data_IF_925624807310
#
_entry.id   IF_925624807310
#
_cell.length_a   1.000
_cell.length_b   1.000
_cell.length_c   1.000
_cell.angle_alpha   90.00
_cell.angle_beta   90.00
_cell.angle_gamma   90.00
#
_symmetry.space_group_name_H-M   'P 1'
#
loop_
_entity.id
_entity.type
_entity.pdbx_description
1 polymer ?
#
# COMPACT_ATOMS: atom_id res chain seq x y z
N UNK A 1 -44.56 -10.47 -0.41
CA UNK A 1 -43.23 -8.93 -1.19
C UNK A 1 -42.10 -9.53 -0.65
N UNK A 2 -41.52 -9.86 -0.99
CA UNK A 2 -40.07 -9.85 -0.66
C UNK A 2 -39.48 -8.53 -1.04
N UNK A 3 -39.30 -7.87 -0.04
CA UNK A 3 -38.14 -6.75 -0.26
C UNK A 3 -36.78 -7.29 -0.88
N UNK A 4 -36.59 -7.07 -1.94
CA UNK A 4 -35.37 -7.33 -2.48
C UNK A 4 -34.31 -6.25 -2.09
N UNK A 5 -33.61 -6.80 -0.99
CA UNK A 5 -32.40 -6.32 -0.34
C UNK A 5 -31.52 -6.14 -1.54
N UNK A 6 -31.73 -4.48 -1.97
CA UNK A 6 -30.64 -3.60 -2.69
C UNK A 6 -29.50 -3.81 -1.70
N UNK A 7 -28.61 -4.28 -2.64
CA UNK A 7 -27.12 -4.51 -1.43
C UNK A 7 -26.08 -3.86 -2.50
N UNK A 8 -26.16 -2.54 -2.17
CA UNK A 8 -25.11 -2.10 -2.58
C UNK A 8 -23.74 -2.34 -2.21
N UNK A 9 -23.32 -2.95 -3.21
CA UNK A 9 -22.13 -3.94 -3.81
C UNK A 9 -20.67 -3.25 -3.03
N UNK A 10 -19.61 -2.94 -3.08
CA UNK A 10 -18.01 -2.57 -2.35
C UNK A 10 -18.05 -1.48 -4.18
N UNK A 11 -18.20 -2.39 -5.05
CA UNK A 11 -17.33 -1.87 -6.35
C UNK A 11 -18.87 -0.43 -6.55
N UNK A 12 -20.13 -0.64 -6.49
CA UNK A 12 -21.46 0.36 -6.24
C UNK A 12 -20.87 1.77 -5.33
N UNK A 13 -20.42 1.04 -4.08
CA UNK A 13 -19.95 2.56 -3.32
C UNK A 13 -18.66 3.01 -3.50
N UNK A 14 -17.83 2.20 -4.21
CA UNK A 14 -16.32 2.71 -4.00
C UNK A 14 -15.67 2.99 -5.76
N UNK A 15 -16.38 2.65 -6.58
CA UNK A 15 -15.96 2.82 -7.82
C UNK A 15 -15.31 4.05 -7.72
N UNK A 16 -16.54 4.85 -7.80
CA UNK A 16 -15.91 6.58 -8.29
C UNK A 16 -14.62 7.06 -6.81
N UNK A 17 -14.68 6.63 -6.14
CA UNK A 17 -13.57 6.69 -4.93
C UNK A 17 -12.64 6.08 -4.45
N UNK A 18 -12.41 4.89 -5.65
CA UNK A 18 -11.08 3.94 -5.88
C UNK A 18 -9.73 4.21 -4.60
N UNK A 19 -9.13 5.18 -5.92
CA UNK A 19 -8.14 5.86 -5.64
C UNK A 19 -7.89 6.59 -3.99
N UNK A 20 -8.82 7.22 -3.57
CA UNK A 20 -9.00 7.67 -2.43
C UNK A 20 -8.84 6.43 -1.22
N UNK A 21 -9.69 5.69 -1.62
CA UNK A 21 -9.88 4.59 -0.67
C UNK A 21 -7.82 3.83 -0.45
N UNK A 22 -7.53 3.46 -1.88
CA UNK A 22 -6.30 3.16 -1.42
C UNK A 22 -5.34 4.07 -0.76
N UNK A 23 -5.26 4.88 -1.23
CA UNK A 23 -4.47 6.24 -0.58
C UNK A 23 -4.86 6.04 0.80
N UNK A 24 -5.81 5.84 1.06
CA UNK A 24 -5.95 5.56 2.72
C UNK A 24 -5.75 4.61 3.71
N UNK A 25 -5.33 3.39 2.51
CA UNK A 25 -4.97 2.41 3.09
C UNK A 25 -3.54 2.26 3.46
N UNK A 26 -2.94 3.19 2.06
CA UNK A 26 -0.88 2.99 2.05
C UNK A 26 -0.57 4.44 3.07
N UNK A 27 -1.47 5.29 2.97
CA UNK A 27 -1.08 6.43 4.57
C UNK A 27 -0.96 6.58 5.96
N UNK A 28 -1.67 5.36 5.86
CA UNK A 28 -1.45 4.45 7.39
C UNK A 28 -0.17 3.54 7.50
N UNK A 29 0.65 2.67 6.31
CA UNK A 29 1.40 2.01 6.60
C UNK A 29 2.84 2.44 6.89
N UNK A 30 3.20 3.52 6.88
CA UNK A 30 4.30 4.39 7.54
C UNK A 30 3.83 4.31 9.43
N UNK A 31 2.62 4.53 9.70
CA UNK A 31 2.35 4.49 11.26
C UNK A 31 2.16 3.16 11.83
N UNK A 32 2.02 1.91 10.68
CA UNK A 32 1.02 0.84 11.55
C UNK A 32 2.17 -0.48 11.03
N UNK A 33 2.75 -0.37 10.17
CA UNK A 33 3.74 -1.21 9.82
C UNK A 33 5.39 -0.50 9.73
N UNK A 34 5.73 -1.27 10.39
CA UNK A 34 7.54 -1.21 10.97
C UNK A 34 8.06 -1.72 9.64
N UNK A 35 7.81 -2.74 9.37
CA UNK A 35 9.16 -3.18 7.68
C UNK A 35 8.80 -1.89 7.10
N UNK A 36 7.32 -1.35 6.31
CA UNK A 36 7.44 -0.60 5.45
C UNK A 36 7.86 1.02 5.66
N UNK A 37 7.53 1.32 7.32
CA UNK A 37 8.62 2.20 7.67
C UNK A 37 9.98 2.67 7.58
N UNK A 38 10.77 1.13 8.12
CA UNK A 38 12.22 0.70 7.63
C UNK A 38 12.36 0.87 6.68
N UNK A 39 11.85 -0.06 5.46
CA UNK A 39 11.96 0.31 4.02
C UNK A 39 12.42 1.96 3.57
N UNK A 40 11.10 2.72 3.74
CA UNK A 40 11.47 4.03 3.67
C UNK A 40 12.47 5.03 4.10
N UNK A 41 12.54 4.97 5.24
CA UNK A 41 13.92 5.00 6.29
C UNK A 41 15.52 4.95 5.34
N UNK A 42 15.24 3.49 4.98
CA UNK A 42 16.41 3.11 4.24
C UNK A 42 16.65 4.04 2.44
N UNK A 43 15.20 4.25 2.07
CA UNK A 43 15.40 4.27 0.79
C UNK A 43 15.55 6.38 1.10
N UNK A 44 15.11 6.79 1.63
CA UNK A 44 15.38 8.24 2.24
C UNK A 44 17.07 8.71 2.51
N UNK A 45 17.45 7.45 3.57
CA UNK A 45 18.73 7.67 3.72
C UNK A 45 19.97 7.52 2.15
N UNK A 46 19.31 6.79 1.10
CA UNK A 46 20.22 6.65 0.12
C UNK A 46 20.20 7.73 -0.47
N UNK A 47 19.09 8.38 -0.43
CA UNK A 47 18.58 9.77 -1.47
C UNK A 47 19.65 10.87 -0.40
N UNK A 48 19.81 11.05 0.39
CA UNK A 48 20.61 11.71 1.24
C UNK A 48 21.86 11.64 1.05
N UNK A 49 22.37 9.99 0.81
CA UNK A 49 23.47 10.12 0.83
C UNK A 49 24.08 9.93 -0.85
N UNK A 50 23.07 10.17 -1.38
CA UNK A 50 23.74 10.25 -3.18
C UNK A 50 22.18 11.17 -4.19
N UNK A 51 22.48 12.00 -3.59
CA UNK A 51 21.14 13.08 -4.03
C UNK A 51 21.32 13.08 -5.76
N UNK A 52 22.35 12.48 -6.83
CA UNK A 52 22.07 12.07 -7.96
C UNK A 52 21.42 11.09 -8.15
N UNK A 53 21.11 10.10 -7.43
CA UNK A 53 19.88 9.16 -7.33
C UNK A 53 18.35 9.48 -7.32
N UNK A 54 18.38 10.54 -6.33
CA UNK A 54 16.75 11.06 -6.41
C UNK A 54 16.88 12.16 -7.53
N UNK A 55 17.75 13.25 -8.04
CA UNK A 55 17.43 13.76 -9.37
C UNK A 55 17.47 12.65 -10.49
N UNK A 56 17.77 11.85 -10.76
CA UNK A 56 17.09 10.78 -11.61
C UNK A 56 15.73 10.58 -11.72
N UNK A 57 14.92 10.98 -10.98
CA UNK A 57 13.28 10.35 -11.12
C UNK A 57 12.44 11.77 -12.39
N UNK A 58 13.90 13.26 -11.77
CA UNK A 58 12.59 14.08 -12.34
C UNK A 58 13.53 14.11 -13.24
N UNK A 59 14.62 13.33 -14.02
CA UNK A 59 15.39 13.78 -15.56
C UNK A 59 15.17 13.35 -16.54
N UNK A 60 14.47 14.40 -17.43
CA UNK A 60 13.72 14.02 -18.94
C UNK A 60 14.71 13.56 -19.66
N UNK A 61 16.31 13.36 -19.42
CA UNK A 61 17.47 12.58 -20.32
C UNK A 61 18.06 11.98 -19.33
N UNK A 62 18.75 11.29 -20.14
CA UNK A 62 20.07 10.38 -19.33
C UNK A 62 20.91 11.52 -19.02
N UNK A 63 21.28 10.72 -17.48
CA UNK A 63 22.45 11.20 -16.76
C UNK A 63 23.03 10.15 -16.47
N UNK A 64 24.67 10.85 -15.98
CA UNK A 64 25.36 10.23 -16.05
C UNK A 64 25.86 9.56 -14.69
N UNK A 65 25.84 8.55 -13.91
CA UNK A 65 25.77 8.29 -12.73
C UNK A 65 27.55 7.35 -12.56
N UNK A 66 28.11 7.40 -11.33
CA UNK A 66 28.96 6.74 -10.66
C UNK A 66 28.16 5.37 -10.72
N UNK A 67 29.43 4.44 -10.74
CA UNK A 67 29.22 3.10 -9.83
C UNK A 67 28.72 2.96 -9.06
N UNK A 68 29.20 3.48 -7.62
CA UNK A 68 28.09 3.97 -6.52
C UNK A 68 26.58 4.35 -6.56
N UNK A 69 26.59 5.34 -7.39
CA UNK A 69 24.91 5.61 -7.77
C UNK A 69 23.97 5.24 -8.56
N UNK A 70 24.65 4.18 -9.27
CA UNK A 70 24.00 3.22 -10.06
C UNK A 70 23.81 1.85 -9.09
N UNK A 71 24.64 1.78 -8.31
CA UNK A 71 24.12 0.65 -7.21
C UNK A 71 23.35 1.47 -6.43
N UNK A 72 23.16 2.42 -5.59
CA UNK A 72 22.74 2.86 -4.75
C UNK A 72 20.87 2.76 -5.81
N UNK A 73 20.69 3.40 -7.04
CA UNK A 73 19.51 3.20 -7.68
C UNK A 73 19.06 2.12 -7.84
N UNK A 74 19.77 1.12 -7.90
CA UNK A 74 19.29 -0.80 -8.19
C UNK A 74 18.58 -0.98 -6.43
N UNK A 75 19.42 -0.41 -5.96
CA UNK A 75 18.95 -0.71 -4.16
C UNK A 75 17.76 -0.11 -3.66
N UNK A 76 17.49 1.32 -4.55
CA UNK A 76 16.35 2.23 -4.35
C UNK A 76 15.13 1.38 -4.91
N UNK A 77 14.80 1.21 -6.26
CA UNK A 77 14.47 0.09 -6.93
C UNK A 77 13.84 -1.05 -6.61
N UNK A 78 14.72 -1.75 -5.58
CA UNK A 78 14.52 -2.85 -5.14
C UNK A 78 13.40 -2.83 -3.84
N UNK A 79 13.75 -1.66 -3.14
CA UNK A 79 13.30 -0.85 -1.86
C UNK A 79 11.78 -0.63 -2.54
N UNK A 80 11.75 -0.15 -3.92
CA UNK A 80 10.32 0.14 -3.81
C UNK A 80 9.57 -0.81 -4.48
N UNK A 81 9.99 -1.74 -5.24
CA UNK A 81 9.23 -2.76 -5.37
C UNK A 81 8.75 -3.57 -3.88
N UNK A 82 9.78 -3.92 -3.29
CA UNK A 82 9.22 -4.11 -1.83
C UNK A 82 8.04 -2.93 -0.65
N UNK A 83 8.40 -1.90 -1.05
CA UNK A 83 7.17 -1.10 -0.39
C UNK A 83 5.95 -1.34 -1.02
N UNK A 84 5.64 -1.12 -2.69
CA UNK A 84 4.34 -1.68 -3.50
C UNK A 84 3.84 -3.26 -2.99
N UNK A 85 4.97 -4.37 -2.69
CA UNK A 85 4.29 -5.22 -2.09
C UNK A 85 3.42 -5.47 -0.82
N UNK A 86 4.22 -4.55 -0.30
CA UNK A 86 3.17 -3.98 1.41
C UNK A 86 2.09 -3.89 1.25
N UNK A 87 2.13 -2.65 0.14
CA UNK A 87 0.68 -2.00 0.01
C UNK A 87 -0.36 -2.90 -0.56
N UNK A 88 0.25 -3.64 -1.36
CA UNK A 88 -0.62 -4.42 -2.06
C UNK A 88 -1.21 -5.65 -1.36
N UNK A 89 -0.20 -6.10 -0.07
CA UNK A 89 -0.52 -6.92 0.75
C UNK A 89 -1.82 -6.50 1.88
N UNK A 90 -1.66 -5.19 2.22
CA UNK A 90 -2.21 -4.57 2.76
C UNK A 90 -3.98 -4.10 2.43
N UNK A 91 -3.50 -3.75 1.34
CA UNK A 91 -5.29 -3.67 0.44
C UNK A 91 -5.80 -4.47 0.45
N UNK A 92 -5.08 -5.54 0.13
CA UNK A 92 -5.84 -7.44 -0.25
C UNK A 92 -5.99 -7.67 1.21
N UNK A 93 -5.87 -7.03 2.11
CA UNK A 93 -6.58 -7.79 3.45
C UNK A 93 -7.29 -6.56 3.73
N UNK A 94 -6.94 -5.49 3.70
CA UNK A 94 -7.94 -4.41 3.93
C UNK A 94 -9.49 -5.09 3.23
N UNK A 95 -9.57 -5.14 1.91
CA UNK A 95 -10.64 -5.82 1.27
C UNK A 95 -11.34 -6.79 1.71
N UNK A 96 -10.72 -7.99 2.41
CA UNK A 96 -10.92 -9.05 2.92
C UNK A 96 -12.15 -8.94 4.00
N UNK A 97 -11.54 -8.14 4.99
CA UNK A 97 -12.00 -7.16 6.31
C UNK A 97 -13.24 -6.39 6.08
N UNK A 98 -13.30 -5.74 5.01
CA UNK A 98 -14.58 -5.15 4.48
C UNK A 98 -15.76 -5.87 4.01
N UNK A 99 -15.21 -6.76 3.12
CA UNK A 99 -16.15 -8.30 3.02
C UNK A 99 -16.70 -8.79 3.96
N UNK A 100 -15.70 -9.49 5.08
CA UNK A 100 -16.63 -9.58 6.28
C UNK A 100 -17.31 -9.15 6.88
N UNK A 101 -17.08 -7.70 6.87
CA UNK A 101 -17.87 -6.60 7.88
C UNK A 101 -19.47 -6.22 6.41
N UNK A 102 -19.18 -6.53 5.47
CA UNK A 102 -20.60 -6.64 4.53
C UNK A 102 -21.37 -7.61 5.10
N UNK A 103 -20.11 -9.01 5.09
CA UNK A 103 -21.36 -9.67 5.36
C UNK A 103 -22.02 -10.22 7.55
N UNK A 104 -21.20 -9.69 7.75
CA UNK A 104 -22.09 -9.15 9.17
C UNK A 104 -23.23 -7.99 9.13
N UNK A 105 -23.10 -6.97 8.46
CA UNK A 105 -24.25 -5.90 8.26
C UNK A 105 -25.14 -6.84 8.03
N UNK A 106 -25.30 -7.82 6.68
CA UNK A 106 -26.38 -8.76 6.27
C UNK A 106 -26.67 -10.18 7.09
N UNK A 107 -26.61 -10.04 7.62
CA UNK A 107 -26.60 -10.83 8.84
C UNK A 107 -26.25 -12.08 8.88
N UNK A 108 -25.29 -12.53 8.35
CA UNK A 108 -24.38 -14.10 8.57
C UNK A 108 -23.00 -13.82 9.52
N UNK A 109 -23.55 -14.73 10.27
CA UNK A 109 -22.55 -14.94 11.43
C UNK A 109 -20.92 -15.88 10.57
N UNK A 110 -20.31 -14.67 10.51
CA UNK A 110 -18.76 -14.53 9.66
C UNK A 110 -17.66 -14.40 11.12
N UNK A 111 -16.63 -15.13 11.34
CA UNK A 111 -15.62 -15.02 12.34
C UNK A 111 -14.52 -15.04 11.44
N UNK A 112 -13.88 -13.99 10.94
CA UNK A 112 -12.62 -13.73 10.67
C UNK A 112 -12.18 -13.26 11.73
N UNK A 113 -10.83 -14.15 12.08
CA UNK A 113 -9.85 -14.14 13.04
C UNK A 113 -9.44 -12.82 13.48
N UNK A 114 -9.76 -11.54 13.68
CA UNK A 114 -8.95 -9.89 14.32
C UNK A 114 -8.14 -9.75 12.83
N UNK A 115 -9.07 -9.09 12.00
CA UNK A 115 -8.83 -7.72 10.99
C UNK A 115 -7.85 -7.21 11.59
N UNK A 116 -7.43 -6.74 12.75
CA UNK A 116 -6.79 -6.30 13.95
C UNK A 116 -5.57 -6.96 13.84
N UNK A 117 -5.23 -7.93 13.54
CA UNK A 117 -4.06 -8.31 13.61
C UNK A 117 -3.10 -8.23 12.05
N UNK A 118 -3.58 -7.15 11.49
CA UNK A 118 -2.37 -6.44 10.18
C UNK A 118 -1.58 -5.73 11.03
N UNK A 119 -1.26 -6.14 11.98
CA UNK A 119 0.01 -5.23 13.19
C UNK A 119 0.99 -5.92 12.99
N UNK A 120 1.47 -7.46 12.64
CA UNK A 120 2.33 -8.00 12.58
C UNK A 120 2.97 -8.77 11.20
N UNK A 121 2.13 -8.33 10.51
CA UNK A 121 3.01 -8.47 9.21
C UNK A 121 3.81 -7.42 8.13
#
# INVERSE_FOLDING_TARGET
MHDTLKFETFVDAYENIFEEYLSSVVAKLPGENEDYRAVQNEIESLYESYPGVLGIFDAEKAAALSEQECAALVKVLLLKNRLTELEMQSVYFRGCCDGVGYLRKAGYGVRFADCAASNHL
#
